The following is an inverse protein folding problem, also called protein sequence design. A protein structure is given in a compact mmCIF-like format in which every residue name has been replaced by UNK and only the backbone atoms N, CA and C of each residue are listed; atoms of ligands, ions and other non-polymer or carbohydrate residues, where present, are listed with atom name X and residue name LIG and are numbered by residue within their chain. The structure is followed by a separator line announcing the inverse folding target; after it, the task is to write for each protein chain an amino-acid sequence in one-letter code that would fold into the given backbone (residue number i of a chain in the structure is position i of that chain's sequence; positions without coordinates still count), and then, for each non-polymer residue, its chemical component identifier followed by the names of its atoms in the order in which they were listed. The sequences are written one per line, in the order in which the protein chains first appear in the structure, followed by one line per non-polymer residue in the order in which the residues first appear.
data_IF_370754664828
#
_entry.id   IF_370754664828
#
_cell.length_a   1.000
_cell.length_b   1.000
_cell.length_c   1.000
_cell.angle_alpha   90.00
_cell.angle_beta   90.00
_cell.angle_gamma   90.00
#
_symmetry.space_group_name_H-M   'P 1'
#
loop_
_entity.id
_entity.type
_entity.pdbx_description
1 polymer ?
#
# COMPACT_ATOMS: atom_id res chain seq x y z
N UNK A 1 -35.69 -9.13 -31.17
CA UNK A 1 -35.33 -9.76 -29.69
C UNK A 1 -33.79 -10.44 -30.09
N UNK A 2 -33.01 -9.88 -29.33
CA UNK A 2 -31.29 -9.96 -29.12
C UNK A 2 -31.42 -11.12 -28.03
N UNK A 3 -30.68 -12.17 -28.09
CA UNK A 3 -30.38 -13.25 -26.82
C UNK A 3 -29.33 -12.57 -26.39
N UNK A 4 -29.34 -12.44 -24.85
CA UNK A 4 -27.88 -12.04 -24.39
C UNK A 4 -27.82 -13.46 -23.69
N UNK A 5 -26.92 -13.77 -23.27
CA UNK A 5 -26.07 -15.04 -22.98
C UNK A 5 -25.78 -14.82 -21.60
N UNK A 6 -26.48 -16.10 -20.62
CA UNK A 6 -26.42 -15.40 -19.27
C UNK A 6 -24.94 -15.66 -18.53
N UNK A 7 -23.89 -15.90 -19.32
CA UNK A 7 -22.63 -16.17 -19.12
C UNK A 7 -21.52 -14.83 -18.46
N UNK A 8 -22.04 -13.80 -18.87
CA UNK A 8 -21.27 -12.53 -19.00
C UNK A 8 -21.87 -11.82 -17.39
N UNK A 9 -22.81 -12.52 -16.74
CA UNK A 9 -22.82 -11.37 -15.47
C UNK A 9 -22.78 -12.59 -14.29
N UNK A 10 -21.71 -13.94 -14.56
CA UNK A 10 -20.88 -14.59 -13.22
C UNK A 10 -19.62 -14.61 -13.25
N UNK A 11 -19.13 -13.62 -14.10
CA UNK A 11 -17.65 -13.25 -13.93
C UNK A 11 -17.03 -11.89 -13.05
N UNK A 12 -18.21 -10.80 -13.16
CA UNK A 12 -17.86 -9.80 -12.84
C UNK A 12 -18.08 -9.67 -11.29
N UNK A 13 -18.66 -11.05 -11.10
CA UNK A 13 -19.27 -10.88 -9.37
C UNK A 13 -17.99 -11.77 -8.69
N UNK A 14 -17.22 -12.33 -9.35
CA UNK A 14 -15.82 -13.57 -8.64
C UNK A 14 -14.83 -12.35 -7.98
N UNK A 15 -14.69 -11.22 -9.64
CA UNK A 15 -13.49 -10.50 -9.35
C UNK A 15 -13.75 -9.55 -8.21
N UNK A 16 -15.02 -9.07 -7.66
CA UNK A 16 -15.73 -8.17 -6.88
C UNK A 16 -15.50 -8.68 -5.28
N UNK A 17 -15.80 -9.62 -5.10
CA UNK A 17 -16.01 -10.98 -4.22
C UNK A 17 -14.51 -11.50 -3.42
N UNK A 18 -13.61 -11.60 -4.45
CA UNK A 18 -12.17 -11.90 -4.15
C UNK A 18 -11.36 -10.74 -3.96
N UNK A 19 -11.69 -9.64 -4.22
CA UNK A 19 -11.02 -8.30 -3.75
C UNK A 19 -11.69 -8.02 -2.87
N UNK A 20 -12.75 -7.99 -2.41
CA UNK A 20 -13.62 -7.47 -1.00
C UNK A 20 -12.99 -8.76 -0.08
N UNK A 21 -12.53 -9.93 -0.06
CA UNK A 21 -11.67 -10.81 0.49
C UNK A 21 -10.34 -10.67 0.80
N UNK A 22 -9.76 -9.67 0.32
CA UNK A 22 -8.49 -9.29 0.09
C UNK A 22 -8.40 -8.41 0.88
N UNK A 23 -9.36 -7.07 0.72
CA UNK A 23 -9.05 -6.09 1.47
C UNK A 23 -10.20 -6.33 2.88
N UNK A 24 -10.51 -7.59 3.10
CA UNK A 24 -10.86 -7.76 4.03
C UNK A 24 -9.90 -8.63 5.10
N UNK A 25 -9.38 -9.25 4.29
CA UNK A 25 -7.53 -10.10 4.74
C UNK A 25 -6.75 -8.98 6.01
N UNK A 26 -6.96 -7.93 4.72
CA UNK A 26 -5.74 -6.82 5.09
C UNK A 26 -6.38 -5.60 5.87
N UNK A 27 -7.32 -5.41 6.09
CA UNK A 27 -8.01 -4.76 7.28
C UNK A 27 -7.72 -5.46 8.43
N UNK A 28 -7.66 -6.78 8.56
CA UNK A 28 -7.23 -7.63 9.76
C UNK A 28 -5.96 -7.49 10.19
N UNK A 29 -4.83 -7.44 9.03
CA UNK A 29 -3.52 -7.41 9.21
C UNK A 29 -2.95 -5.86 9.57
N UNK A 30 -3.40 -5.06 9.30
CA UNK A 30 -3.57 -3.66 9.23
C UNK A 30 -4.30 -3.16 10.71
N UNK A 31 -4.61 -3.31 11.12
CA UNK A 31 -6.32 -3.32 12.05
C UNK A 31 -5.04 -3.68 13.99
N UNK A 32 -3.93 -4.75 13.54
CA UNK A 32 -2.92 -5.31 14.05
C UNK A 32 -1.80 -4.51 14.46
N UNK A 33 -1.37 -3.24 13.45
CA UNK A 33 -0.40 -2.40 13.42
C UNK A 33 -0.98 -1.35 13.33
N UNK A 34 -1.16 -0.70 14.82
CA UNK A 34 -1.38 0.59 14.80
C UNK A 34 0.01 1.52 14.78
N UNK A 35 -0.24 2.44 13.47
CA UNK A 35 1.18 3.43 13.31
C UNK A 35 1.24 4.85 14.63
N UNK A 36 0.58 4.91 15.31
CA UNK A 36 0.66 5.74 16.51
C UNK A 36 1.19 5.89 17.51
N UNK A 37 2.18 4.43 17.42
CA UNK A 37 3.17 4.22 18.32
C UNK A 37 4.41 4.99 17.12
N UNK A 38 4.71 6.15 17.41
CA UNK A 38 5.98 6.74 17.54
C UNK A 38 6.99 5.94 18.52
N UNK A 39 8.22 5.44 17.90
CA UNK A 39 8.56 4.98 18.92
C UNK A 39 9.32 6.20 19.92
N UNK A 40 8.97 6.04 20.77
CA UNK A 40 9.79 6.73 21.80
C UNK A 40 11.37 6.90 22.16
N UNK A 41 11.94 7.70 21.57
CA UNK A 41 13.13 7.94 22.09
C UNK A 41 14.07 6.45 22.40
N UNK A 42 14.45 5.60 21.66
CA UNK A 42 15.30 4.30 22.34
C UNK A 42 16.22 4.80 22.53
N UNK A 43 16.98 4.35 23.48
CA UNK A 43 18.14 4.60 23.91
C UNK A 43 19.25 3.62 23.71
N UNK A 44 20.33 3.82 22.96
CA UNK A 44 20.56 3.07 22.12
C UNK A 44 21.48 1.77 22.41
N UNK A 45 21.13 1.32 23.59
CA UNK A 45 21.55 0.22 24.81
C UNK A 45 20.81 -0.49 24.59
N UNK A 46 20.45 -1.06 23.48
CA UNK A 46 19.25 -2.12 23.43
C UNK A 46 20.24 -3.50 23.20
N UNK A 47 19.98 -4.63 24.03
CA UNK A 47 20.29 -5.64 23.33
C UNK A 47 19.72 -6.68 22.25
N UNK A 48 18.64 -6.26 21.66
CA UNK A 48 17.96 -6.30 20.41
C UNK A 48 18.35 -5.72 19.18
N UNK A 49 19.45 -5.02 18.77
CA UNK A 49 19.69 -3.96 17.93
C UNK A 49 19.41 -4.98 16.44
N UNK A 50 19.52 -6.03 16.77
CA UNK A 50 19.72 -7.15 15.47
C UNK A 50 18.40 -7.42 14.53
N UNK A 51 17.49 -7.80 16.01
CA UNK A 51 16.06 -8.08 16.10
C UNK A 51 15.73 -6.34 15.40
N UNK A 52 15.51 -5.55 15.56
CA UNK A 52 15.07 -4.26 15.17
C UNK A 52 15.47 -3.94 13.80
N UNK A 53 17.42 -4.02 12.85
CA UNK A 53 17.58 -3.86 11.67
C UNK A 53 16.57 -5.07 11.18
N UNK A 54 16.46 -6.51 10.96
CA UNK A 54 15.50 -7.12 9.99
C UNK A 54 14.54 -6.50 10.38
N UNK A 55 13.88 -6.74 11.20
CA UNK A 55 12.35 -6.04 11.12
C UNK A 55 12.35 -4.31 10.21
N UNK A 56 12.98 -3.67 10.15
CA UNK A 56 13.59 -2.11 9.31
C UNK A 56 13.45 -3.13 8.09
N UNK A 57 14.51 -3.79 7.84
CA UNK A 57 14.90 -4.38 6.35
C UNK A 57 13.38 -4.82 5.49
N UNK A 58 12.67 -6.03 6.47
CA UNK A 58 11.72 -6.31 5.98
C UNK A 58 10.50 -5.67 5.80
N UNK A 59 10.08 -4.26 6.48
CA UNK A 59 9.48 -3.17 6.32
C UNK A 59 9.39 -2.39 5.16
N UNK A 60 11.37 -2.26 5.01
CA UNK A 60 11.76 -1.45 3.63
C UNK A 60 11.49 -2.33 2.40
N UNK A 61 11.60 -3.30 2.44
CA UNK A 61 11.25 -4.61 1.00
C UNK A 61 9.62 -4.65 1.07
N UNK A 62 8.83 -4.56 2.42
CA UNK A 62 7.28 -4.61 2.05
C UNK A 62 6.60 -3.43 1.29
N UNK A 63 7.51 -1.78 1.91
CA UNK A 63 7.70 -0.39 1.50
C UNK A 63 7.46 -0.46 -0.13
N UNK A 64 8.52 -1.23 -0.66
CA UNK A 64 9.09 -1.23 -2.02
C UNK A 64 8.14 -2.58 -2.67
N UNK A 65 7.80 -3.16 -2.32
CA UNK A 65 6.98 -4.41 -3.11
C UNK A 65 5.62 -3.27 -2.71
N UNK A 66 4.70 -2.61 -2.58
CA UNK A 66 3.73 -1.70 -2.24
C UNK A 66 3.63 -0.75 -3.29
N UNK A 67 4.74 -0.08 -3.11
CA UNK A 67 5.06 0.71 -4.37
C UNK A 67 5.09 0.47 -6.31
N UNK A 68 5.36 -1.11 -6.13
CA UNK A 68 5.69 -1.35 -7.59
C UNK A 68 4.30 -2.06 -7.63
N UNK A 69 3.51 -2.46 -7.02
CA UNK A 69 1.95 -2.84 -7.20
C UNK A 69 1.17 -2.32 -8.24
N UNK A 70 0.90 -2.28 -9.64
CA UNK A 70 -0.02 -0.94 -10.31
C UNK A 70 -1.13 -1.23 -10.07
N UNK A 71 -1.67 -2.76 -10.02
CA UNK A 71 -2.95 -3.08 -10.58
C UNK A 71 -4.16 -3.66 -8.95
N UNK A 72 -5.12 -3.43 -9.21
CA UNK A 72 -6.20 -3.95 -8.29
C UNK A 72 -6.75 -5.32 -7.79
N UNK A 73 -6.71 -5.99 -6.83
CA UNK A 73 -7.46 -7.45 -6.79
C UNK A 73 -6.23 -8.21 -7.10
N UNK A 74 -5.09 -8.00 -6.93
CA UNK A 74 -3.89 -9.29 -6.97
C UNK A 74 -2.92 -9.33 -7.94
N UNK A 75 -3.84 -8.44 -9.29
CA UNK A 75 -3.13 -8.70 -10.15
C UNK A 75 -1.59 -8.61 -10.52
N UNK A 76 -1.15 -7.49 -10.20
CA UNK A 76 0.30 -7.58 -9.96
C UNK A 76 0.77 -6.93 -8.57
N UNK A 77 0.50 -8.34 -8.01
CA UNK A 77 1.30 -8.78 -6.62
C UNK A 77 3.20 -8.46 -6.99
N UNK A 78 3.57 -7.74 -6.08
CA UNK A 78 4.81 -7.58 -6.17
C UNK A 78 5.18 -8.44 -5.43
N UNK A 79 6.72 -9.49 -5.06
CA UNK A 79 7.35 -10.00 -4.39
C UNK A 79 8.68 -9.64 -4.46
N UNK A 80 9.63 -9.11 -3.14
CA UNK A 80 10.96 -8.62 -3.31
C UNK A 80 12.01 -9.50 -2.86
N UNK A 81 13.61 -9.90 -3.21
CA UNK A 81 13.94 -10.59 -2.12
C UNK A 81 15.20 -10.03 -2.58
N UNK A 82 16.05 -9.79 -1.79
CA UNK A 82 17.52 -9.38 -1.51
C UNK A 82 18.83 -10.19 -1.63
N UNK A 83 19.23 -10.08 -2.60
CA UNK A 83 20.74 -11.05 -2.26
C UNK A 83 21.79 -10.20 -2.43
N UNK A 84 22.43 -10.26 -1.47
CA UNK A 84 24.78 -9.81 -1.52
C UNK A 84 25.23 -11.34 -2.61
N UNK A 85 25.35 -10.53 -3.77
CA UNK A 85 26.45 -11.18 -4.49
C UNK A 85 27.56 -10.70 -5.16
N UNK A 86 28.46 -11.20 -4.36
CA UNK A 86 29.79 -10.55 -4.69
C UNK A 86 30.14 -9.28 -4.69
N UNK A 87 29.54 -8.72 -3.31
CA UNK A 87 29.49 -7.22 -3.00
C UNK A 87 28.46 -6.24 -3.89
N UNK A 88 27.91 -6.92 -4.69
CA UNK A 88 26.54 -6.33 -5.34
C UNK A 88 25.33 -6.82 -4.45
N UNK A 89 24.08 -6.03 -4.64
CA UNK A 89 22.81 -5.78 -4.02
C UNK A 89 22.23 -6.63 -5.39
N UNK A 90 21.25 -7.66 -5.28
CA UNK A 90 20.45 -7.61 -6.67
C UNK A 90 19.06 -7.67 -5.73
N UNK A 91 18.18 -6.98 -6.44
CA UNK A 91 16.42 -7.27 -5.93
C UNK A 91 15.76 -7.86 -6.96
N UNK A 92 15.89 -9.05 -6.75
CA UNK A 92 14.93 -10.09 -7.37
C UNK A 92 13.60 -9.50 -7.62
N UNK A 93 13.10 -9.49 -8.39
CA UNK A 93 11.54 -8.84 -8.54
C UNK A 93 10.89 -10.26 -8.99
N UNK A 94 9.61 -10.58 -8.41
CA UNK A 94 8.99 -11.39 -8.92
C UNK A 94 7.05 -10.93 -9.26
N UNK A 95 6.64 -11.20 -9.74
CA UNK A 95 5.11 -10.79 -10.24
C UNK A 95 4.79 -11.42 -11.92
N UNK A 96 3.30 -11.66 -11.94
CA UNK A 96 3.11 -11.94 -13.17
C UNK A 96 4.01 -11.82 -14.11
N UNK A 97 4.26 -12.59 -15.56
CA UNK A 97 4.86 -12.31 -16.14
C UNK A 97 4.59 -10.77 -17.30
N UNK A 98 3.49 -10.61 -17.91
CA UNK A 98 3.15 -9.24 -18.42
C UNK A 98 3.58 -8.15 -17.77
N UNK A 99 3.44 -8.78 -16.40
CA UNK A 99 3.84 -6.98 -15.30
C UNK A 99 5.11 -7.36 -15.14
N UNK A 100 6.07 -8.27 -15.13
CA UNK A 100 7.60 -7.97 -14.67
C UNK A 100 8.65 -7.05 -14.96
N UNK A 101 8.49 -7.06 -16.30
CA UNK A 101 9.59 -5.60 -16.98
C UNK A 101 8.91 -4.47 -16.38
N UNK A 102 8.00 -3.98 -16.10
CA UNK A 102 7.65 -3.04 -15.40
C UNK A 102 7.38 -2.98 -14.47
N UNK A 103 7.70 -3.80 -13.43
CA UNK A 103 7.99 -3.66 -12.06
C UNK A 103 9.53 -3.82 -11.82
N UNK A 104 10.11 -4.66 -12.52
CA UNK A 104 12.00 -4.04 -12.63
C UNK A 104 12.08 -2.75 -12.92
N UNK A 105 11.55 -2.35 -14.36
CA UNK A 105 12.06 -0.55 -14.09
C UNK A 105 11.31 -0.11 -13.50
N UNK A 106 10.30 0.19 -12.72
CA UNK A 106 9.92 1.13 -11.51
C UNK A 106 10.73 1.36 -10.34
N UNK A 107 10.71 -0.33 -9.65
CA UNK A 107 11.56 -0.18 -8.90
C UNK A 107 13.33 0.33 -8.62
N UNK A 108 14.08 -0.15 -10.54
CA UNK A 108 15.15 0.77 -10.36
C UNK A 108 14.99 2.03 -10.43
N UNK A 109 13.59 2.77 -10.87
CA UNK A 109 13.82 3.99 -10.35
C UNK A 109 13.28 4.75 -8.85
N UNK A 110 12.97 3.75 -8.26
CA UNK A 110 12.83 4.23 -7.12
C UNK A 110 14.33 3.83 -6.33
N UNK A 111 14.52 2.76 -6.58
CA UNK A 111 15.85 2.52 -5.94
C UNK A 111 17.12 3.44 -6.19
N UNK A 112 17.24 4.85 -7.14
CA UNK A 112 17.82 5.21 -7.74
C UNK A 112 17.45 6.55 -6.83
N UNK A 113 16.34 6.50 -6.88
CA UNK A 113 15.59 7.84 -5.90
C UNK A 113 16.06 8.28 -4.52
N UNK A 114 15.79 6.82 -3.87
CA UNK A 114 16.58 6.54 -2.80
C UNK A 114 17.48 6.60 -2.42
N UNK A 115 18.60 6.42 -3.03
CA UNK A 115 20.31 6.56 -3.17
C UNK A 115 20.19 8.33 -3.57
N UNK A 116 19.78 9.28 -4.24
CA UNK A 116 20.03 10.46 -3.89
C UNK A 116 19.38 11.10 -2.48
N UNK A 117 18.54 10.22 -1.64
CA UNK A 117 17.81 10.99 -0.26
C UNK A 117 19.42 10.51 0.89
N UNK A 118 20.18 9.86 0.74
CA UNK A 118 21.47 9.36 1.59
C UNK A 118 21.73 10.45 1.43
N UNK A 119 22.36 11.56 0.58
CA UNK A 119 22.80 12.28 0.52
C UNK A 119 22.53 13.54 0.19
N UNK A 120 21.03 13.72 0.80
CA UNK A 120 19.57 15.27 0.21
C UNK A 120 19.88 15.84 1.59
N UNK A 121 20.03 17.15 1.77
CA UNK A 121 19.40 18.12 2.31
C UNK A 121 17.94 17.86 2.57
N UNK A 122 17.09 18.67 3.95
CA UNK A 122 15.62 18.35 4.05
C UNK A 122 14.67 18.89 2.75
N UNK A 123 15.25 19.96 1.95
CA UNK A 123 14.37 20.41 1.22
C UNK A 123 14.05 20.07 -0.29
N UNK A 124 15.50 18.98 -0.07
CA UNK A 124 15.93 18.33 -1.54
C UNK A 124 15.11 16.39 -1.48
N UNK A 125 15.11 16.42 0.15
CA UNK A 125 14.36 14.69 0.98
C UNK A 125 13.02 14.92 0.12
N UNK A 126 12.36 15.93 0.88
CA UNK A 126 11.36 16.33 0.35
C UNK A 126 10.56 16.14 -0.76
N UNK A 127 11.53 16.84 -1.91
CA UNK A 127 10.76 16.94 -2.81
C UNK A 127 11.39 15.40 -3.86
N UNK A 128 12.06 14.67 -3.19
CA UNK A 128 12.43 13.16 -3.65
C UNK A 128 10.82 11.95 -3.41
N UNK A 129 10.82 12.50 -1.44
CA UNK A 129 9.81 11.71 -1.40
C UNK A 129 8.54 11.81 -2.20
N UNK A 130 7.89 13.06 -2.66
CA UNK A 130 7.07 13.90 -3.04
C UNK A 130 7.10 13.05 -5.00
N UNK A 131 8.36 13.32 -5.29
CA UNK A 131 8.80 12.30 -6.61
C UNK A 131 8.59 10.81 -6.61
N UNK A 132 8.69 10.01 -5.69
CA UNK A 132 8.91 8.72 -5.66
C UNK A 132 7.11 8.08 -5.54
N UNK A 133 6.83 9.13 -4.49
CA UNK A 133 5.07 8.68 -4.12
C UNK A 133 4.25 9.03 -5.95
N UNK A 134 4.83 10.16 -6.27
CA UNK A 134 3.49 10.90 -7.76
C UNK A 134 4.40 9.79 -8.89
N UNK A 135 5.76 9.09 -8.98
CA UNK A 135 5.72 7.99 -9.98
C UNK A 135 5.09 6.88 -9.65
N UNK A 136 5.05 6.17 -8.83
CA UNK A 136 4.05 5.41 -8.21
C UNK A 136 2.98 5.32 -8.02
N UNK A 137 1.98 6.30 -7.60
CA UNK A 137 0.38 6.88 -7.73
C UNK A 137 0.13 6.63 -9.46
N UNK A 138 1.10 7.42 -10.18
CA UNK A 138 1.03 7.49 -11.87
C UNK A 138 1.01 5.47 -12.17
N UNK A 139 1.49 5.34 -12.03
CA UNK A 139 1.51 3.48 -12.23
C UNK A 139 0.45 2.77 -11.63
N UNK A 140 -0.11 3.12 -10.67
CA UNK A 140 -1.11 2.41 -9.60
C UNK A 140 -2.74 2.91 -10.26
N UNK A 141 -3.37 3.87 -11.20
CA UNK A 141 -4.59 4.45 -11.49
C UNK A 141 -5.44 3.37 -11.30
N UNK A 142 -5.35 1.86 -11.82
CA UNK A 142 -6.60 1.40 -11.15
C UNK A 142 -6.45 1.22 -9.68
N UNK A 143 -5.42 0.85 -9.09
CA UNK A 143 -5.73 0.59 -7.76
C UNK A 143 -5.95 1.88 -6.79
N UNK A 144 -6.15 3.33 -7.01
CA UNK A 144 -6.13 4.91 -6.79
C UNK A 144 -8.10 4.10 -7.26
N UNK A 145 -8.06 4.55 -8.59
CA UNK A 145 -10.03 4.33 -8.91
C UNK A 145 -10.74 3.29 -7.98
N UNK A 146 -10.09 2.43 -7.73
CA UNK A 146 -10.42 1.55 -7.07
C UNK A 146 -11.05 1.79 -5.26
N UNK A 147 -9.76 2.36 -5.25
CA UNK A 147 -9.93 2.55 -3.46
C UNK A 147 -10.55 3.99 -3.30
N UNK A 148 -10.67 5.04 -3.92
CA UNK A 148 -11.20 6.16 -4.16
C UNK A 148 -12.81 5.69 -4.55
N UNK A 149 -13.46 4.90 -5.17
CA UNK A 149 -14.63 4.48 -5.30
C UNK A 149 -15.16 3.84 -4.45
N UNK A 150 -14.29 2.91 -4.12
CA UNK A 150 -15.01 2.50 -2.40
C UNK A 150 -15.23 3.51 -1.19
N UNK A 151 -14.30 4.30 -1.42
CA UNK A 151 -14.63 5.44 -0.50
C UNK A 151 -15.60 6.01 -0.44
N UNK A 152 -16.36 6.31 -1.66
CA UNK A 152 -17.19 7.46 -2.35
C UNK A 152 -18.53 6.56 -1.79
N UNK A 153 -18.50 5.12 -2.32
CA UNK A 153 -19.81 4.53 -2.04
C UNK A 153 -20.06 4.12 -0.85
N UNK A 154 -19.15 4.04 0.46
CA UNK A 154 -19.30 3.60 1.54
C UNK A 154 -19.62 4.79 2.43
N UNK A 155 -19.31 6.30 2.12
CA UNK A 155 -19.88 7.26 2.92
C UNK A 155 -20.98 7.63 2.34
N UNK A 156 -21.29 7.58 1.11
CA UNK A 156 -22.97 7.74 0.50
C UNK A 156 -23.63 6.87 1.12
N UNK A 157 -23.52 5.50 1.18
CA UNK A 157 -24.23 4.92 1.96
C UNK A 157 -24.90 4.85 3.55
N UNK A 158 -23.21 5.79 4.26
CA UNK A 158 -23.18 6.09 5.19
C UNK A 158 -24.09 7.30 5.67
N UNK A 159 -24.30 8.50 4.83
CA UNK A 159 -24.92 9.56 4.74
C UNK A 159 -26.54 9.38 4.51
N UNK A 160 -26.73 8.15 3.94
CA UNK A 160 -28.22 7.84 3.59
C UNK A 160 -28.75 7.49 4.84
N UNK A 161 -28.12 6.26 5.50
CA UNK A 161 -28.77 5.49 6.66
C UNK A 161 -28.78 6.95 8.05
N UNK A 162 -27.86 7.92 8.03
CA UNK A 162 -28.00 8.96 8.66
C UNK A 162 -29.39 9.69 8.55
N UNK A 163 -29.78 10.26 7.62
CA UNK A 163 -30.70 10.93 6.60
C UNK A 163 -32.19 10.12 7.19
N UNK A 164 -32.00 8.56 7.13
CA UNK A 164 -33.15 7.43 7.52
C UNK A 164 -33.55 7.72 8.86
N UNK A 165 -32.67 7.56 9.88
CA UNK A 165 -32.70 7.13 11.43
C UNK A 165 -33.12 8.83 11.75
N UNK A 166 -33.45 9.62 11.10
CA UNK A 166 -33.91 11.03 11.82
C UNK A 166 -33.04 11.84 12.35
N UNK A 167 -31.55 11.71 12.38
CA UNK A 167 -31.03 12.47 13.12
C UNK A 167 -30.58 13.84 12.30
N UNK A 168 -31.17 14.60 12.70
CA UNK A 168 -31.03 16.44 12.84
C UNK A 168 -29.39 16.38 12.50
N UNK A 169 -28.50 16.27 11.67
CA UNK A 169 -27.31 16.70 11.46
C UNK A 169 -26.71 17.86 12.88
N UNK A 170 -26.05 17.12 13.39
CA UNK A 170 -25.84 18.25 14.84
C UNK A 170 -24.80 19.45 14.22
N UNK A 171 -24.98 20.47 15.46
CA UNK A 171 -23.99 22.01 15.01
C UNK A 171 -22.80 21.95 14.52
N UNK A 172 -22.56 23.00 14.06
CA UNK A 172 -20.95 23.60 13.15
C UNK A 172 -20.06 22.64 13.32
N UNK A 173 -19.45 21.93 14.95
CA UNK A 173 -18.53 21.31 15.11
C UNK A 173 -18.32 19.45 14.48
N UNK A 174 -19.61 19.29 14.08
CA UNK A 174 -19.86 17.81 13.34
C UNK A 174 -19.93 17.70 12.60
N UNK A 175 -19.68 19.15 11.50
CA UNK A 175 -19.66 18.56 10.21
C UNK A 175 -18.43 18.32 9.84
N UNK A 176 -17.47 18.96 10.48
CA UNK A 176 -15.86 18.80 9.78
C UNK A 176 -15.72 17.49 9.25
N UNK A 177 -15.62 16.90 9.85
CA UNK A 177 -14.42 15.45 9.50
C UNK A 177 -15.74 14.75 7.91
N UNK A 178 -16.96 15.25 7.68
CA UNK A 178 -17.89 14.91 6.64
C UNK A 178 -17.73 15.96 5.53
N UNK A 179 -17.26 17.16 5.76
CA UNK A 179 -16.68 18.24 4.84
C UNK A 179 -15.58 18.00 3.89
N UNK A 180 -14.84 17.61 5.15
CA UNK A 180 -13.17 16.89 4.72
C UNK A 180 -13.17 15.44 3.66
N UNK A 181 -13.91 14.72 4.23
CA UNK A 181 -14.33 13.43 3.43
C UNK A 181 -15.11 13.66 2.20
N UNK A 182 -16.17 14.89 2.09
CA UNK A 182 -16.99 15.25 0.67
C UNK A 182 -15.73 15.80 -0.12
N UNK A 183 -14.57 17.01 0.30
CA UNK A 183 -13.23 17.49 -0.26
C UNK A 183 -13.12 16.50 -0.79
N UNK A 184 -12.54 14.79 -0.49
CA UNK A 184 -11.61 14.04 -0.37
C UNK A 184 -12.68 13.54 -1.83
N UNK A 185 -13.58 13.10 -1.52
CA UNK A 185 -14.44 12.56 -2.57
C UNK A 185 -15.02 13.52 -3.89
N UNK A 186 -14.74 14.72 -3.89
CA UNK A 186 -14.81 15.55 -4.85
C UNK A 186 -13.93 15.49 -6.04
N UNK A 187 -12.49 15.31 -5.23
CA UNK A 187 -11.57 15.38 -6.10
C UNK A 187 -10.47 14.21 -6.74
N UNK A 188 -11.77 12.99 -6.48
CA UNK A 188 -11.15 11.60 -6.55
C UNK A 188 -10.73 11.27 -7.69
N UNK A 189 -10.92 12.07 -9.13
CA UNK A 189 -10.89 12.03 -10.50
C UNK A 189 -9.32 12.40 -10.45
N UNK A 190 -8.67 13.35 -9.22
CA UNK A 190 -7.41 13.71 -9.70
C UNK A 190 -6.48 12.83 -8.48
N UNK A 191 -5.77 11.94 -8.90
CA UNK A 191 -5.22 10.89 -8.39
C UNK A 191 -4.32 11.11 -7.44
N UNK A 192 -3.41 12.08 -7.94
CA UNK A 192 -2.33 12.86 -7.00
C UNK A 192 -2.87 13.50 -6.07
N UNK A 193 -4.01 14.34 -5.83
CA UNK A 193 -4.58 15.53 -5.30
C UNK A 193 -5.39 14.21 -3.94
N UNK A 194 -6.26 13.40 -4.93
CA UNK A 194 -6.46 12.22 -4.04
C UNK A 194 -5.58 11.85 -3.27
N UNK A 195 -4.67 11.45 -3.18
CA UNK A 195 -3.87 10.60 -1.94
C UNK A 195 -3.13 11.45 -1.26
N UNK A 196 -2.49 12.67 -1.94
CA UNK A 196 -2.03 13.81 -0.94
C UNK A 196 -2.92 14.23 0.37
N UNK A 197 -4.36 14.64 -0.18
CA UNK A 197 -5.42 15.19 0.51
C UNK A 197 -6.16 13.67 1.31
N UNK A 198 -5.82 12.28 0.95
CA UNK A 198 -6.07 11.23 2.30
C UNK A 198 -5.30 11.27 3.01
N UNK A 199 -4.12 11.46 2.33
CA UNK A 199 -2.49 11.38 3.62
C UNK A 199 -2.65 12.17 4.30
N UNK A 200 -2.98 13.59 4.30
CA UNK A 200 -2.71 14.83 5.19
C UNK A 200 -4.38 15.09 6.04
N UNK A 201 -5.09 14.16 5.55
CA UNK A 201 -6.01 13.84 6.39
C UNK A 201 -6.37 13.54 7.50
N UNK A 202 -5.30 12.41 7.53
CA UNK A 202 -4.72 11.68 8.99
C UNK A 202 -4.29 12.36 9.70
N UNK A 203 -3.06 13.64 9.79
CA UNK A 203 -3.08 14.60 10.62
C UNK A 203 -4.29 15.56 10.73
N UNK A 204 -5.17 15.93 10.29
CA UNK A 204 -6.28 16.85 10.42
C UNK A 204 -6.99 16.11 11.95
N UNK A 205 -7.79 17.41 13.01
CA UNK A 205 -8.50 16.73 13.89
C UNK A 205 -9.16 16.23 13.39
N UNK A 206 -10.32 16.41 12.50
CA UNK A 206 -10.86 15.75 11.72
C UNK A 206 -10.89 14.13 11.87
N UNK A 207 -9.66 13.09 11.61
CA UNK A 207 -9.47 11.84 11.89
C UNK A 207 -9.32 11.80 13.06
N UNK A 208 -9.10 12.58 14.31
CA UNK A 208 -9.14 12.15 15.72
C UNK A 208 -11.06 12.48 16.15
N UNK A 209 -11.50 13.59 15.85
CA UNK A 209 -13.12 13.44 15.49
C UNK A 209 -14.03 12.17 15.08
N UNK A 210 -13.49 11.67 13.73
CA UNK A 210 -13.67 10.63 13.14
C UNK A 210 -13.97 9.20 14.24
N UNK A 211 -12.77 9.18 15.03
CA UNK A 211 -12.25 7.96 16.21
C UNK A 211 -13.75 8.17 16.91
N UNK A 212 -14.33 9.49 17.33
CA UNK A 212 -14.77 9.78 18.67
C UNK A 212 -16.48 9.12 17.94
N UNK A 213 -16.83 9.74 17.06
CA UNK A 213 -18.13 10.00 16.53
C UNK A 213 -18.54 8.64 15.95
N UNK A 214 -17.47 7.25 16.40
CA UNK A 214 -17.68 5.82 15.61
C UNK A 214 -18.76 5.43 17.35
N UNK A 215 -20.04 5.19 16.84
CA UNK A 215 -20.97 4.50 17.70
C UNK A 215 -20.63 3.07 17.28
N UNK A 216 -20.61 2.22 18.18
CA UNK A 216 -21.21 0.66 18.58
C UNK A 216 -21.77 0.04 17.21
N UNK A 217 -22.67 0.42 17.10
CA UNK A 217 -23.54 0.19 15.59
C UNK A 217 -22.65 0.63 14.08
N UNK A 218 -22.11 1.82 13.74
CA UNK A 218 -21.38 2.05 12.92
C UNK A 218 -19.92 2.56 12.71
N UNK A 219 -19.41 0.90 13.60
CA UNK A 219 -18.33 0.89 13.81
C UNK A 219 -17.65 0.30 12.75
N UNK A 220 -18.12 -0.88 11.95
CA UNK A 220 -17.63 -1.06 10.90
C UNK A 220 -17.77 -0.04 9.70
N UNK A 221 -18.41 0.72 9.08
CA UNK A 221 -18.64 1.47 8.42
C UNK A 221 -17.59 2.38 8.52
N UNK A 222 -17.66 2.86 9.63
CA UNK A 222 -16.44 4.29 9.64
C UNK A 222 -14.91 3.77 9.55
N UNK A 223 -14.66 2.59 10.32
CA UNK A 223 -13.82 1.83 9.82
C UNK A 223 -13.37 1.36 8.98
N UNK A 224 -14.02 1.24 7.82
CA UNK A 224 -13.98 0.79 6.34
C UNK A 224 -13.41 2.11 5.35
N UNK A 225 -14.63 3.36 5.94
CA UNK A 225 -14.10 4.95 5.51
C UNK A 225 -12.69 5.32 5.73
N UNK A 226 -12.17 4.75 7.47
CA UNK A 226 -10.60 4.74 7.88
C UNK A 226 -9.86 4.39 7.11
N UNK A 227 -10.04 2.24 6.62
CA UNK A 227 -9.25 2.25 5.73
C UNK A 227 -9.00 2.43 4.75
N UNK A 228 -9.87 2.75 4.08
CA UNK A 228 -10.08 3.58 2.53
C UNK A 228 -8.93 4.58 2.23
N UNK A 229 -9.16 5.75 3.38
CA UNK A 229 -8.48 7.03 3.41
C UNK A 229 -7.44 6.65 3.77
N UNK A 230 -6.74 5.72 4.74
CA UNK A 230 -5.72 4.81 4.71
C UNK A 230 -4.45 4.43 3.57
N UNK A 231 -5.53 3.49 2.85
CA UNK A 231 -5.34 3.01 1.48
C UNK A 231 -4.35 4.04 0.50
N UNK A 232 -5.14 5.13 0.08
CA UNK A 232 -5.50 6.51 -0.46
C UNK A 232 -4.26 7.18 0.25
N UNK A 233 -3.53 6.84 1.41
CA UNK A 233 -2.46 8.00 1.79
C UNK A 233 -1.27 7.31 2.29
N UNK A 234 -1.13 6.28 1.86
CA UNK A 234 -0.32 5.10 1.80
C UNK A 234 0.55 5.50 0.99
N UNK A 235 0.45 5.41 -0.19
CA UNK A 235 1.81 5.46 -0.98
C UNK A 235 2.36 6.71 -0.43
N UNK A 236 2.22 8.01 -0.16
CA UNK A 236 2.98 9.39 0.69
C UNK A 236 3.72 8.71 1.74
N UNK A 237 2.76 7.78 3.02
CA UNK A 237 3.66 7.10 4.04
C UNK A 237 4.33 6.52 3.04
N UNK A 238 4.45 5.04 2.60
CA UNK A 238 5.58 4.55 2.47
C UNK A 238 6.88 5.20 1.73
N UNK A 239 6.48 6.25 0.43
CA UNK A 239 8.06 7.33 0.37
C UNK A 239 7.99 7.93 1.45
N UNK A 240 7.77 8.46 2.69
CA UNK A 240 8.38 8.63 3.65
C UNK A 240 8.85 7.81 4.35
N UNK A 241 8.80 6.59 4.05
CA UNK A 241 9.18 5.38 5.01
C UNK A 241 10.34 5.14 4.79
N UNK A 242 10.21 4.85 3.27
CA UNK A 242 11.76 4.59 2.67
C UNK A 242 12.54 5.31 2.24
N UNK A 243 12.23 6.83 2.18
CA UNK A 243 13.56 7.47 2.15
C UNK A 243 14.04 7.82 3.43
N UNK A 244 13.33 8.14 4.59
CA UNK A 244 13.70 8.34 5.80
C UNK A 244 14.49 6.58 6.52
N UNK A 245 14.63 5.53 5.63
CA UNK A 245 15.22 4.12 6.11
C UNK A 245 16.83 4.16 4.69
N UNK A 246 16.76 4.83 4.22
CA UNK A 246 17.41 4.80 3.34
C UNK A 246 18.90 5.14 3.78
N UNK A 247 19.19 5.96 4.59
CA UNK A 247 20.50 6.12 5.40
C UNK A 247 20.95 4.81 5.82
N UNK A 248 19.77 4.08 6.38
CA UNK A 248 20.18 2.81 7.11
C UNK A 248 20.59 2.19 6.13
N UNK A 249 20.14 2.33 5.06
CA UNK A 249 20.90 0.83 4.08
C UNK A 249 21.26 1.57 2.88
N UNK A 250 22.44 2.55 3.20
CA UNK A 250 23.13 3.38 2.13
C UNK A 250 24.09 1.99 1.78
N UNK A 251 24.68 0.92 2.62
CA UNK A 251 25.62 0.56 1.59
C UNK A 251 24.42 -0.60 1.06
N UNK A 252 23.46 -1.19 0.77
CA UNK A 252 22.45 -1.82 -0.11
C UNK A 252 22.33 -0.80 -1.03
N UNK A 253 21.93 0.37 -0.74
CA UNK A 253 21.75 1.23 -1.81
C UNK A 253 22.79 1.73 -2.95
N UNK A 254 24.54 1.73 -2.74
CA UNK A 254 25.59 1.90 -3.28
C UNK A 254 25.55 0.85 -4.45
N UNK A 255 25.46 0.19 -4.07
CA UNK A 255 25.95 -1.17 -5.63
C UNK A 255 24.65 -1.89 -5.50
N UNK A 256 23.84 -1.67 -6.38
CA UNK A 256 22.69 -2.46 -6.63
C UNK A 256 22.63 -2.50 -8.10
N UNK A 257 21.71 -3.66 -8.52
CA UNK A 257 20.88 -4.08 -9.10
C UNK A 257 19.49 -4.54 -9.30
N UNK A 258 18.63 -4.41 -10.20
CA UNK A 258 17.22 -5.29 -10.08
C UNK A 258 17.16 -6.29 -11.21
N UNK A 259 16.45 -7.55 -10.96
CA UNK A 259 16.79 -8.56 -11.67
C UNK A 259 15.05 -8.85 -11.84
N UNK A 260 14.89 -9.62 -12.98
CA UNK A 260 13.44 -10.33 -12.37
C UNK A 260 14.08 -11.90 -11.87
N UNK A 261 13.42 -12.21 -11.44
CA UNK A 261 13.39 -13.98 -11.00
C UNK A 261 13.43 -14.61 -12.67
N UNK A 262 14.23 -15.50 -12.75
CA UNK A 262 13.54 -16.35 -13.87
C UNK A 262 12.74 -16.95 -13.80
N UNK A 263 11.43 -16.79 -14.58
CA UNK A 263 10.27 -17.86 -14.70
C UNK A 263 10.97 -19.48 -15.07
N UNK A 264 10.22 -20.20 -14.44
CA UNK A 264 10.80 -21.82 -14.73
C UNK A 264 10.24 -21.74 -16.85
N UNK A 265 11.27 -22.35 -17.12
CA UNK A 265 11.00 -22.58 -18.53
C UNK A 265 9.37 -23.68 -18.57
N UNK A 266 8.60 -23.68 -18.81
CA UNK A 266 7.42 -24.57 -19.21
C UNK A 266 7.57 -25.76 -19.68
N UNK A 267 8.79 -25.22 -20.59
CA UNK A 267 9.16 -27.24 -21.20
C UNK A 267 10.05 -28.06 -20.31
N UNK A 268 10.54 -27.03 -18.99
CA UNK A 268 11.01 -27.64 -18.41
C UNK A 268 10.60 -27.50 -16.55
N UNK A 269 9.14 -28.37 -16.52
CA UNK A 269 8.85 -28.79 -15.34
C UNK A 269 9.62 -29.63 -14.56
N UNK A 270 10.24 -28.77 -13.46
CA UNK A 270 10.44 -29.14 -12.57
C UNK A 270 9.72 -30.13 -12.20
N UNK A 271 9.83 -31.50 -12.24
CA UNK A 271 9.53 -32.54 -11.21
C UNK A 271 9.71 -32.81 -10.07
N UNK A 272 8.94 -31.36 -9.29
CA UNK A 272 8.66 -31.25 -8.04
C UNK A 272 8.47 -32.74 -7.41
N UNK A 273 8.96 -33.63 -6.85
CA UNK A 273 8.55 -34.81 -6.24
C UNK A 273 9.12 -34.09 -4.37
N UNK A 274 7.11 -34.08 -4.32
CA UNK A 274 7.17 -33.48 -2.87
C UNK A 274 8.22 -34.13 -1.37
N UNK A 275 8.55 -35.14 -1.89
CA UNK A 275 9.47 -36.35 -1.49
C UNK A 275 10.94 -35.86 -1.27
N UNK A 276 11.86 -35.62 -2.58
CA UNK A 276 12.90 -35.36 -2.64
C UNK A 276 13.27 -33.61 -2.03
N UNK A 277 12.84 -33.38 -2.49
CA UNK A 277 12.51 -31.60 -1.79
C UNK A 277 12.27 -31.36 -0.53
N UNK A 278 11.83 -32.69 0.39
CA UNK A 278 11.72 -32.21 1.27
C UNK A 278 12.89 -32.88 2.23
N UNK A 279 13.36 -33.84 1.68
CA UNK A 279 14.58 -34.57 2.47
C UNK A 279 15.81 -33.21 2.04
N UNK A 280 16.18 -32.77 0.76
CA UNK A 280 17.30 -31.46 0.95
C UNK A 280 17.05 -30.18 1.83
N UNK A 281 15.57 -29.84 2.42
CA UNK A 281 15.72 -29.02 3.79
C UNK A 281 15.44 -29.47 4.62
N UNK A 282 16.19 -30.50 4.98
CA UNK A 282 16.25 -31.52 6.15
C UNK A 282 17.74 -31.35 7.06
N UNK A 283 18.56 -30.70 5.50
CA UNK A 283 20.14 -30.89 6.22
C UNK A 283 20.56 -29.31 5.90
#
# INVERSE_FOLDING_TARGET
MGDKSPSAIFHQDVDAVHADLYDGLLIQSLSQHDPTRLPSSVRRDSPNASQDIQFEWHRFLDDLCFLCDSQSGGKSVVALIAEEARGEHVFWVTTELVYQDVAVAHLNVILHLLQKCIRADEGCMRALIEQIAQISIRRSPQRVHHYGSRLKNITAERLTEEFAEGQSIGTCTETAPYEALDHIIAIRHLHQDLCESSYLFRYKDAYGLLKQHIKPTSKETWNRVRHFVGRLGHWHKTAISLARAAASFASVLQNFRVAAIPSPDPGKQARFTLDEDLEALVL
#
